data_IF_921078225567
#
_entry.id   IF_921078225567
#
_cell.length_a   1.000
_cell.length_b   1.000
_cell.length_c   1.000
_cell.angle_alpha   90.00
_cell.angle_beta   90.00
_cell.angle_gamma   90.00
#
_symmetry.space_group_name_H-M   'P 1'
#
loop_
_entity.id
_entity.type
_entity.pdbx_description
1 polymer ?
#
# COMPACT_ATOMS: atom_id res chain seq x y z
N UNK A 1 -12.29 9.97 11.35
CA UNK A 1 -13.51 9.49 11.39
C UNK A 1 -14.69 10.15 10.50
N UNK A 2 -15.13 10.77 10.93
CA UNK A 2 -16.10 11.48 10.43
C UNK A 2 -16.00 12.16 9.28
N UNK A 3 -14.89 12.77 8.77
CA UNK A 3 -14.69 12.81 6.82
C UNK A 3 -14.64 12.20 6.41
N UNK A 4 -14.01 10.95 6.67
CA UNK A 4 -14.47 9.78 5.82
C UNK A 4 -15.79 9.25 5.84
N UNK A 5 -16.45 9.39 6.60
CA UNK A 5 -17.26 8.55 6.76
C UNK A 5 -19.03 9.83 5.62
N UNK A 6 -18.34 10.84 5.82
CA UNK A 6 -19.58 12.13 5.41
C UNK A 6 -18.87 12.36 3.57
N UNK A 7 -17.65 11.42 3.57
CA UNK A 7 -16.74 11.21 2.15
C UNK A 7 -17.52 10.66 1.18
N UNK A 8 -17.76 9.03 2.01
CA UNK A 8 -18.62 7.85 1.34
C UNK A 8 -20.06 8.23 1.42
N UNK A 9 -20.85 8.42 2.40
CA UNK A 9 -22.49 9.13 2.57
C UNK A 9 -22.43 10.18 0.88
N UNK A 10 -21.37 10.82 1.10
CA UNK A 10 -21.68 12.10 -0.06
C UNK A 10 -21.89 11.91 -1.29
N UNK A 11 -20.51 11.12 -1.60
CA UNK A 11 -20.83 9.72 -2.90
C UNK A 11 -22.06 8.85 -2.83
N UNK A 12 -22.41 8.38 -2.20
CA UNK A 12 -23.59 7.62 -2.74
C UNK A 12 -24.79 8.13 -2.40
N UNK A 13 -24.80 9.39 -1.88
CA UNK A 13 -26.29 10.62 -1.93
C UNK A 13 -26.01 10.70 -3.95
N UNK A 14 -24.80 11.28 -3.98
CA UNK A 14 -24.73 11.46 -5.56
C UNK A 14 -25.21 10.63 -6.30
N UNK A 15 -24.37 9.42 -6.35
CA UNK A 15 -24.65 8.06 -7.18
C UNK A 15 -26.23 7.37 -7.01
N UNK A 16 -26.91 7.98 -6.24
CA UNK A 16 -28.28 7.14 -5.95
C UNK A 16 -29.01 8.56 -6.65
N UNK A 17 -29.00 10.03 -6.80
CA UNK A 17 -29.26 10.41 -7.73
C UNK A 17 -29.41 10.19 -8.78
N UNK A 18 -28.44 9.46 -9.20
CA UNK A 18 -27.74 9.49 -10.53
C UNK A 18 -28.52 8.10 -11.09
N UNK A 19 -28.80 7.09 -10.03
CA UNK A 19 -29.44 6.17 -10.33
C UNK A 19 -28.14 4.80 -10.52
N UNK A 20 -27.23 5.08 -10.11
CA UNK A 20 -25.94 4.59 -10.34
C UNK A 20 -25.74 3.66 -9.13
N UNK A 21 -25.28 2.25 -9.16
CA UNK A 21 -24.82 1.60 -7.75
C UNK A 21 -23.84 2.00 -7.06
N UNK A 22 -24.20 1.58 -5.91
CA UNK A 22 -23.50 2.54 -4.40
C UNK A 22 -22.08 1.80 -4.32
N UNK A 23 -21.66 2.91 -3.85
CA UNK A 23 -19.71 2.51 -3.78
C UNK A 23 -19.73 2.23 -2.36
N UNK A 24 -19.36 1.01 -2.44
CA UNK A 24 -19.19 0.43 -1.18
C UNK A 24 -17.34 -0.55 -0.33
N UNK A 25 -16.68 0.01 0.07
CA UNK A 25 -15.71 0.02 0.56
C UNK A 25 -15.55 -1.56 0.94
N UNK A 26 -14.96 -2.60 0.54
CA UNK A 26 -14.79 -4.23 1.85
C UNK A 26 -13.72 -3.08 2.49
N UNK A 27 -13.65 -4.30 3.70
CA UNK A 27 -12.79 -4.36 4.77
C UNK A 27 -11.00 -4.58 4.55
N UNK A 28 -10.84 -5.40 3.61
CA UNK A 28 -9.61 -5.76 3.04
C UNK A 28 -9.30 -4.85 1.69
N UNK A 29 -9.79 -3.10 2.04
CA UNK A 29 -9.56 -2.40 0.31
C UNK A 29 -9.60 -1.29 1.42
N UNK A 30 -9.81 -0.77 2.43
CA UNK A 30 -9.52 0.40 3.13
C UNK A 30 -9.82 0.42 4.19
N UNK A 31 -9.02 1.22 5.28
CA UNK A 31 -9.10 1.70 6.41
C UNK A 31 -10.99 2.12 6.71
N UNK A 32 -11.16 2.95 5.95
CA UNK A 32 -13.07 3.36 5.71
C UNK A 32 -13.88 2.23 5.50
N UNK A 33 -13.28 1.01 4.96
CA UNK A 33 -14.39 0.07 5.17
C UNK A 33 -14.91 -0.97 6.43
N UNK A 34 -13.51 -0.79 7.03
CA UNK A 34 -13.48 -1.05 8.41
C UNK A 34 -14.34 -1.06 9.04
N UNK A 35 -14.27 0.94 9.30
CA UNK A 35 -14.71 1.68 10.30
C UNK A 35 -16.63 1.60 10.05
N UNK A 36 -16.40 1.62 8.38
CA UNK A 36 -18.26 1.71 8.44
C UNK A 36 -18.88 -0.11 8.30
N UNK A 37 -17.99 -0.75 8.53
CA UNK A 37 -18.92 -2.13 8.94
C UNK A 37 -18.86 -2.44 10.13
N UNK A 38 -17.49 -2.06 10.84
CA UNK A 38 -17.51 -2.09 12.22
C UNK A 38 -18.90 -1.23 12.90
N UNK A 39 -19.10 -0.13 12.66
CA UNK A 39 -20.35 0.71 13.16
C UNK A 39 -21.82 0.28 12.57
N UNK A 40 -21.52 -0.36 11.75
CA UNK A 40 -23.06 -1.11 10.91
C UNK A 40 -23.17 -2.72 11.86
N UNK A 41 -22.65 -3.03 12.16
CA UNK A 41 -22.52 -4.57 12.77
C UNK A 41 -22.09 -4.85 14.30
N UNK A 42 -21.53 -3.48 14.90
CA UNK A 42 -21.05 -3.44 16.26
C UNK A 42 -22.07 -2.77 16.91
N UNK A 43 -22.40 -1.72 16.07
CA UNK A 43 -22.55 -0.78 17.15
C UNK A 43 -21.83 0.32 17.39
N UNK A 44 -22.25 1.28 18.34
CA UNK A 44 -21.58 2.51 19.04
C UNK A 44 -21.89 2.21 21.04
N UNK A 45 -21.54 1.72 21.63
CA UNK A 45 -22.00 1.90 22.96
C UNK A 45 -20.56 2.93 23.54
N UNK A 46 -19.38 2.91 23.01
CA UNK A 46 -18.37 4.14 23.12
C UNK A 46 -18.06 4.69 21.83
N UNK A 47 -17.53 5.91 22.05
CA UNK A 47 -17.29 6.34 21.01
C UNK A 47 -16.06 5.35 19.86
N UNK A 48 -16.01 4.86 18.75
CA UNK A 48 -15.23 4.46 18.13
C UNK A 48 -14.12 4.74 18.09
N UNK A 49 -12.86 4.12 18.52
CA UNK A 49 -11.42 4.59 18.22
C UNK A 49 -10.93 3.74 17.09
N UNK A 50 -10.35 4.23 16.11
CA UNK A 50 -9.62 3.88 15.43
C UNK A 50 -8.03 3.71 15.46
N UNK A 51 -7.90 3.18 16.56
CA UNK A 51 -6.00 2.39 16.35
C UNK A 51 -5.78 1.44 17.29
N UNK A 52 -4.69 0.44 16.09
CA UNK A 52 -4.14 -0.68 16.51
C UNK A 52 -4.93 -2.28 16.40
N UNK A 53 -5.78 -2.60 17.03
CA UNK A 53 -6.37 -3.96 17.35
C UNK A 53 -7.23 -4.51 16.37
N UNK A 54 -8.21 -3.71 15.70
CA UNK A 54 -8.93 -4.02 15.12
C UNK A 54 -9.18 -4.44 13.43
N UNK A 55 -8.23 -4.09 12.91
CA UNK A 55 -7.87 -4.08 11.35
C UNK A 55 -7.21 -5.60 10.82
N UNK A 56 -7.63 -6.39 11.24
CA UNK A 56 -7.16 -7.76 10.29
C UNK A 56 -6.16 -7.78 9.35
N UNK A 57 -6.31 -6.44 8.17
CA UNK A 57 -5.60 -6.27 7.50
C UNK A 57 -4.52 -5.09 7.30
N UNK A 58 -4.41 -4.68 8.47
CA UNK A 58 -3.31 -4.01 8.44
C UNK A 58 -2.18 -3.91 8.01
N UNK A 59 -1.42 -4.71 7.73
CA UNK A 59 -0.36 -5.36 7.02
C UNK A 59 -0.12 -4.57 5.53
N UNK A 60 -1.31 -4.88 4.93
CA UNK A 60 -1.85 -4.36 3.57
C UNK A 60 -2.90 -2.93 3.38
N UNK A 61 -3.31 -2.66 4.46
CA UNK A 61 -4.03 -1.40 4.79
C UNK A 61 -3.17 -0.11 5.28
N UNK A 62 -2.01 0.24 4.22
CA UNK A 62 -0.95 1.19 5.11
C UNK A 62 -1.47 2.54 4.17
N UNK A 63 -0.96 3.55 5.08
CA UNK A 63 -0.83 4.82 4.54
C UNK A 63 -0.16 5.12 3.78
N UNK A 64 0.84 4.68 3.33
CA UNK A 64 1.79 4.74 2.21
C UNK A 64 1.10 4.44 0.62
N UNK A 65 0.33 3.22 0.56
CA UNK A 65 -0.13 2.85 0.06
C UNK A 65 -2.00 3.37 -0.34
N UNK A 66 -2.17 3.83 -0.24
CA UNK A 66 -3.77 3.94 0.05
C UNK A 66 -3.91 4.45 -1.65
N UNK A 67 -3.14 5.71 -2.24
CA UNK A 67 -2.74 6.06 -3.82
C UNK A 67 -2.90 4.75 -4.53
N UNK A 68 -2.51 3.85 -4.53
CA UNK A 68 -2.32 2.38 -5.09
C UNK A 68 -3.73 1.80 -5.04
N UNK A 69 -4.40 1.87 -3.85
CA UNK A 69 -5.46 0.86 -3.68
C UNK A 69 -6.55 1.29 -3.82
N UNK A 70 -6.90 2.84 -3.94
CA UNK A 70 -7.93 4.11 -4.30
C UNK A 70 -8.31 4.61 -5.30
N UNK A 71 -7.04 5.01 -6.07
CA UNK A 71 -6.92 5.71 -6.96
C UNK A 71 -7.79 4.95 -8.15
N UNK A 72 -8.05 4.36 -8.70
CA UNK A 72 -8.70 3.40 -10.02
C UNK A 72 -9.92 4.10 -8.95
N UNK A 73 -10.30 3.03 -8.14
CA UNK A 73 -11.99 3.43 -7.82
C UNK A 73 -12.13 4.69 -7.33
N UNK A 74 -11.39 5.60 -7.00
CA UNK A 74 -11.77 7.22 -7.44
C UNK A 74 -12.18 8.06 -8.84
N UNK A 75 -11.17 7.09 -8.93
CA UNK A 75 -11.64 7.66 -10.40
C UNK A 75 -12.86 7.11 -11.29
N UNK A 76 -12.95 5.78 -11.43
CA UNK A 76 -14.21 5.14 -11.78
C UNK A 76 -15.22 6.01 -11.48
N UNK A 77 -15.44 6.77 -9.96
CA UNK A 77 -16.90 7.63 -9.70
C UNK A 77 -16.84 8.90 -10.08
N UNK A 78 -15.68 9.28 -10.43
CA UNK A 78 -15.59 10.96 -11.18
C UNK A 78 -14.81 11.47 -9.99
N UNK A 79 -14.25 11.35 -8.71
CA UNK A 79 -13.70 12.19 -7.30
C UNK A 79 -12.01 12.68 -7.84
N UNK A 80 -11.75 11.25 -8.88
CA UNK A 80 -10.02 11.41 -8.91
C UNK A 80 -9.75 11.89 -10.56
N UNK A 81 -8.98 13.62 -10.88
CA UNK A 81 -8.58 13.83 -11.83
C UNK A 81 -7.76 12.58 -12.81
N UNK A 82 -7.87 12.64 -14.23
CA UNK A 82 -7.08 12.15 -15.21
C UNK A 82 -5.57 12.23 -14.72
N UNK A 83 -5.17 13.61 -14.41
CA UNK A 83 -3.35 13.84 -13.91
C UNK A 83 -3.04 12.72 -13.20
N UNK A 84 -4.01 12.50 -11.98
CA UNK A 84 -3.68 12.38 -10.22
C UNK A 84 -3.45 10.60 -10.61
N UNK A 85 -4.63 10.17 -11.56
CA UNK A 85 -4.78 8.66 -11.69
C UNK A 85 -3.55 8.62 -12.62
N UNK A 86 -3.00 9.08 -13.80
CA UNK A 86 -1.81 8.88 -14.27
C UNK A 86 -0.38 8.71 -13.41
N UNK A 87 -0.18 9.60 -12.35
CA UNK A 87 0.37 9.92 -11.77
C UNK A 87 0.64 8.71 -10.71
N UNK A 88 -0.10 8.26 -10.30
CA UNK A 88 -0.47 6.99 -9.45
C UNK A 88 0.41 5.63 -10.15
N UNK A 89 -0.37 5.63 -11.44
CA UNK A 89 0.03 4.70 -12.64
C UNK A 89 1.20 4.57 -12.75
N UNK A 90 1.88 5.89 -13.11
CA UNK A 90 3.06 5.89 -12.97
C UNK A 90 4.36 5.40 -11.98
N UNK A 91 3.79 5.83 -10.86
CA UNK A 91 4.35 4.79 -9.33
C UNK A 91 4.28 3.77 -9.35
N UNK A 92 2.96 3.24 -9.91
CA UNK A 92 3.49 2.07 -10.00
C UNK A 92 4.07 1.51 -10.85
N UNK A 93 4.02 1.68 -11.99
CA UNK A 93 4.83 1.49 -13.37
C UNK A 93 6.60 1.38 -12.76
N UNK A 94 6.57 2.65 -11.99
CA UNK A 94 8.27 2.16 -11.56
C UNK A 94 8.91 1.54 -10.41
N UNK A 95 7.58 1.49 -9.78
CA UNK A 95 7.77 0.07 -8.68
C UNK A 95 8.06 -0.89 -9.26
N UNK A 96 7.30 -1.31 -10.23
CA UNK A 96 7.29 -3.02 -10.94
C UNK A 96 8.59 -3.09 -11.68
N UNK A 97 8.80 -1.74 -12.41
CA UNK A 97 10.46 -1.98 -13.19
C UNK A 97 11.57 -2.18 -11.82
N UNK A 98 11.03 -1.28 -10.94
CA UNK A 98 12.57 -1.00 -9.85
C UNK A 98 12.97 -2.69 -9.21
N UNK A 99 11.04 -2.97 -8.92
CA UNK A 99 11.42 -4.66 -8.61
C UNK A 99 11.71 -6.03 -9.66
N UNK A 100 11.53 -5.61 -10.56
CA UNK A 100 12.02 -6.22 -11.69
C UNK A 100 13.57 -6.65 -12.33
N UNK A 101 13.88 -4.96 -12.44
CA UNK A 101 15.48 -4.57 -12.10
C UNK A 101 16.06 -5.45 -10.78
N UNK A 102 15.71 -5.26 -9.58
CA UNK A 102 16.45 -6.08 -8.65
C UNK A 102 16.58 -7.23 -8.60
N UNK A 103 15.41 -7.82 -9.45
CA UNK A 103 15.24 -9.47 -9.59
C UNK A 103 16.50 -9.91 -10.74
N UNK A 104 16.55 -9.27 -11.41
CA UNK A 104 17.77 -9.66 -12.49
C UNK A 104 18.88 -9.78 -12.03
N UNK A 105 19.16 -8.69 -11.33
CA UNK A 105 21.00 -8.30 -10.98
C UNK A 105 21.12 -9.00 -10.00
N UNK A 106 22.28 -10.26 -10.55
CA UNK A 106 22.47 -11.52 -9.70
C UNK A 106 23.96 -10.76 -8.98
N UNK A 107 24.27 -10.96 -8.09
CA UNK A 107 25.48 -10.73 -6.85
C UNK A 107 26.39 -12.06 -6.42
N UNK A 108 26.98 -12.58 -6.98
CA UNK A 108 28.00 -13.31 -6.57
C UNK A 108 28.90 -13.36 -5.84
N UNK A 109 29.45 -14.15 -4.73
CA UNK A 109 30.13 -14.24 -3.49
C UNK A 109 31.57 -13.80 -3.72
N UNK A 110 32.27 -12.62 -3.95
CA UNK A 110 33.29 -12.61 -4.16
C UNK A 110 34.14 -11.39 -2.86
N UNK A 111 35.54 -11.89 -2.68
CA UNK A 111 36.20 -10.46 -1.40
C UNK A 111 35.77 -9.35 -1.43
N UNK A 112 35.65 -8.81 -2.85
CA UNK A 112 35.18 -7.45 -2.84
C UNK A 112 33.65 -7.56 -1.88
N UNK A 113 32.72 -8.10 -2.43
CA UNK A 113 31.23 -7.79 -2.31
C UNK A 113 31.38 -8.21 -1.01
N UNK A 114 32.06 -9.30 -0.14
CA UNK A 114 31.82 -9.75 0.83
C UNK A 114 32.60 -8.63 1.89
N UNK A 115 33.85 -7.86 1.04
CA UNK A 115 33.86 -7.09 2.22
C UNK A 115 32.97 -5.52 2.20
N UNK A 116 32.13 -5.35 0.95
CA UNK A 116 31.14 -4.34 1.18
C UNK A 116 30.35 -4.41 2.28
N UNK A 117 29.32 -5.72 2.08
CA UNK A 117 28.17 -6.02 3.14
C UNK A 117 29.06 -6.45 4.07
N UNK A 118 30.18 -6.61 4.76
CA UNK A 118 30.86 -6.70 6.26
C UNK A 118 31.07 -4.93 6.64
N UNK A 119 31.55 -4.27 5.73
CA UNK A 119 31.14 -3.00 5.73
C UNK A 119 30.11 -2.12 6.39
N UNK A 120 29.00 -2.74 5.81
CA UNK A 120 27.93 -2.20 6.27
C UNK A 120 27.20 -3.31 7.32
N UNK A 121 27.70 -3.77 8.08
CA UNK A 121 27.19 -4.53 9.20
C UNK A 121 26.22 -6.15 8.62
N UNK A 122 26.55 -6.17 7.39
CA UNK A 122 26.04 -7.02 6.82
C UNK A 122 26.89 -8.67 6.99
N UNK A 123 26.00 -9.73 6.78
CA UNK A 123 26.23 -11.34 6.94
C UNK A 123 27.32 -11.43 4.99
N UNK A 124 28.29 -12.11 5.31
CA UNK A 124 28.33 -12.30 3.72
C UNK A 124 27.81 -13.34 2.97
N UNK A 125 27.80 -13.47 1.14
CA UNK A 125 27.29 -13.89 0.77
C UNK A 125 27.98 -15.52 0.62
N UNK A 126 27.18 -16.37 0.78
CA UNK A 126 27.77 -17.90 0.42
C UNK A 126 27.51 -18.29 -0.55
N UNK A 127 26.53 -17.72 -1.37
CA UNK A 127 26.05 -18.38 -2.75
C UNK A 127 25.50 -16.73 -3.48
N UNK A 128 25.66 -17.13 -4.69
CA UNK A 128 24.55 -16.16 -5.33
C UNK A 128 23.34 -15.45 -4.84
N UNK A 129 23.32 -14.23 -4.75
CA UNK A 129 21.65 -13.90 -4.56
C UNK A 129 21.63 -12.78 -5.25
N UNK A 130 20.27 -12.43 -6.15
CA UNK A 130 19.77 -11.00 -6.17
C UNK A 130 19.75 -9.40 -5.37
N UNK A 131 19.80 -8.62 -6.10
CA UNK A 131 19.86 -7.70 -5.26
C UNK A 131 18.76 -7.75 -4.46
N UNK A 132 17.17 -7.93 -4.99
CA UNK A 132 16.00 -8.45 -4.74
C UNK A 132 15.76 -8.95 -3.36
N UNK A 133 17.15 -10.10 -3.35
CA UNK A 133 17.08 -11.02 -1.94
C UNK A 133 18.24 -9.99 -1.01
N UNK A 134 19.48 -9.17 -1.42
CA UNK A 134 19.87 -8.12 -0.47
C UNK A 134 19.02 -7.85 0.42
N UNK A 135 18.21 -6.44 -0.73
CA UNK A 135 16.93 -5.40 -0.18
C UNK A 135 16.13 -6.09 1.10
N UNK A 136 15.73 -7.15 1.39
CA UNK A 136 15.30 -7.95 2.06
C UNK A 136 16.03 -8.71 3.30
N UNK A 137 17.19 -7.72 3.26
CA UNK A 137 17.56 -8.41 4.96
C UNK A 137 17.77 -6.93 5.73
N UNK A 138 17.83 -8.00 6.75
CA UNK A 138 17.21 -6.22 8.21
C UNK A 138 18.65 -5.44 7.65
N UNK A 139 18.21 -4.22 7.66
CA UNK A 139 19.14 -3.22 8.07
C UNK A 139 19.59 -2.46 6.78
N UNK A 140 19.37 -3.46 5.99
CA UNK A 140 20.17 -3.10 4.25
C UNK A 140 18.98 -1.95 3.84
N UNK A 141 19.54 -1.11 3.26
CA UNK A 141 18.36 0.48 2.50
C UNK A 141 18.79 -0.37 1.09
N UNK A 142 17.80 0.20 0.43
CA UNK A 142 17.81 0.40 -1.43
C UNK A 142 18.85 0.97 -1.90
N UNK A 143 18.80 2.50 -0.92
CA UNK A 143 19.91 2.89 -1.05
C UNK A 143 21.65 2.82 -0.99
N UNK A 144 21.88 1.53 -0.90
CA UNK A 144 22.94 1.01 -0.36
C UNK A 144 23.72 0.02 -1.45
N UNK A 145 22.21 -0.06 -2.46
CA UNK A 145 22.55 -0.90 -3.80
C UNK A 145 22.62 -0.11 -5.03
#
# INVERSE_FOLDING_TARGET
EAAAQGLVAGINAALQVQGAPPFVLRRDEATIGVLIDDLITKGTDEPYRMFTSRGEYRILLREDNADLRLSERGHAIGLLPDDCRRQVQDKQRRIHALQGRLASIRINPTPRVNAELSAHGQPPLRASATAADLVKRPEMRLAQL
#
